data_IF_725257166948
#
_entry.id   IF_725257166948
#
_cell.length_a   1.000
_cell.length_b   1.000
_cell.length_c   1.000
_cell.angle_alpha   90.00
_cell.angle_beta   90.00
_cell.angle_gamma   90.00
#
_symmetry.space_group_name_H-M   'P 1'
#
loop_
_entity.id
_entity.type
_entity.pdbx_description
1 polymer ?
#
# COMPACT_ATOMS: atom_id res chain seq x y z
N UNK A 1 1.09 -4.10 -21.64
CA UNK A 1 2.14 -3.13 -22.54
C UNK A 1 1.34 -2.13 -22.71
N UNK A 2 -0.24 -2.27 -23.46
CA UNK A 2 -0.78 -1.34 -24.27
C UNK A 2 -1.50 -0.82 -22.86
N UNK A 3 -1.88 -0.98 -21.92
CA UNK A 3 -2.21 -0.33 -20.83
C UNK A 3 -1.21 0.68 -20.43
N UNK A 4 -0.11 0.50 -19.83
CA UNK A 4 1.07 1.07 -19.38
C UNK A 4 1.38 2.20 -20.22
N UNK A 5 1.24 1.92 -21.78
CA UNK A 5 1.46 3.24 -22.89
C UNK A 5 -0.05 4.26 -22.85
N UNK A 6 -0.64 3.67 -22.30
CA UNK A 6 -2.22 4.10 -22.34
C UNK A 6 -2.30 5.40 -21.30
N UNK A 7 -1.98 4.76 -20.00
CA UNK A 7 -2.07 5.84 -18.92
C UNK A 7 -0.68 6.15 -18.74
N UNK A 8 0.79 6.71 -19.90
CA UNK A 8 1.60 7.38 -19.88
C UNK A 8 0.96 8.36 -20.67
N UNK A 9 0.81 8.27 -21.59
CA UNK A 9 -0.11 9.23 -23.06
C UNK A 9 -1.11 10.00 -22.23
N UNK A 10 -2.21 9.37 -20.86
CA UNK A 10 -2.85 10.49 -20.39
C UNK A 10 -2.03 11.63 -19.29
N UNK A 11 -1.46 10.54 -18.71
CA UNK A 11 -0.76 11.26 -17.48
C UNK A 11 0.24 12.70 -18.91
N UNK A 12 0.86 11.92 -19.36
CA UNK A 12 1.81 12.94 -20.60
C UNK A 12 0.49 14.37 -20.85
N UNK A 13 -0.46 14.15 -21.21
CA UNK A 13 -1.66 15.06 -21.88
C UNK A 13 -1.92 15.42 -20.53
N UNK A 14 -2.40 15.44 -19.45
CA UNK A 14 -2.69 15.99 -18.53
C UNK A 14 -1.62 16.96 -17.82
N UNK A 15 -0.40 16.65 -17.77
CA UNK A 15 0.64 17.49 -17.10
C UNK A 15 1.45 18.46 -17.91
N UNK A 16 1.11 18.22 -19.42
CA UNK A 16 1.57 19.28 -20.06
C UNK A 16 3.21 18.86 -20.94
N UNK A 17 3.76 17.83 -20.00
CA UNK A 17 5.15 17.18 -20.80
C UNK A 17 5.63 16.21 -20.84
N UNK A 18 6.68 15.87 -21.77
CA UNK A 18 6.90 14.31 -21.73
C UNK A 18 7.26 13.59 -20.05
N UNK A 19 6.58 12.10 -19.94
CA UNK A 19 7.21 11.38 -18.46
C UNK A 19 7.99 10.71 -19.44
N UNK A 20 9.52 10.37 -18.84
CA UNK A 20 10.78 9.56 -19.88
C UNK A 20 11.57 8.85 -18.53
N UNK A 21 10.87 9.29 -16.88
CA UNK A 21 10.97 8.27 -16.33
C UNK A 21 9.94 8.47 -14.70
N UNK A 22 10.10 6.98 -14.27
CA UNK A 22 9.38 6.65 -13.51
C UNK A 22 9.95 6.14 -12.50
N UNK A 23 9.02 5.97 -11.05
CA UNK A 23 9.23 4.98 -9.92
C UNK A 23 8.50 3.77 -9.73
N UNK A 24 9.21 3.08 -10.23
CA UNK A 24 8.11 1.23 -10.45
C UNK A 24 7.82 0.31 -9.36
N UNK A 25 6.48 0.90 -9.10
CA UNK A 25 5.59 0.22 -7.68
C UNK A 25 4.86 -0.99 -7.77
N UNK A 26 5.67 -1.79 -7.47
CA UNK A 26 5.49 -3.67 -7.22
C UNK A 26 4.42 -3.74 -6.32
N UNK A 27 3.47 -5.27 -6.59
CA UNK A 27 2.59 -5.66 -5.47
C UNK A 27 3.47 -6.02 -4.17
N UNK A 28 3.81 -6.31 -2.91
CA UNK A 28 3.78 -6.61 -2.17
C UNK A 28 3.62 -8.35 -1.74
N UNK A 29 4.64 -8.92 -2.49
CA UNK A 29 3.99 -10.34 -2.45
C UNK A 29 5.58 -10.91 -2.02
N UNK A 30 5.70 -12.16 -1.14
CA UNK A 30 6.81 -12.99 -0.92
C UNK A 30 7.61 -11.81 -0.50
N UNK A 31 7.35 -11.14 0.30
CA UNK A 31 8.36 -10.08 0.88
C UNK A 31 9.15 -10.79 1.66
N UNK A 32 10.42 -10.52 1.36
CA UNK A 32 11.39 -11.01 2.74
C UNK A 32 11.78 -9.39 3.70
N UNK A 33 12.57 -9.85 4.66
CA UNK A 33 12.97 -8.85 5.34
C UNK A 33 14.41 -9.04 6.03
N UNK A 34 15.47 -8.32 5.72
CA UNK A 34 16.54 -8.73 6.42
C UNK A 34 17.26 -7.71 7.25
N UNK A 35 18.00 -8.06 8.43
CA UNK A 35 18.06 -6.66 9.58
C UNK A 35 19.56 -7.51 9.78
N UNK A 36 20.56 -5.90 9.27
CA UNK A 36 22.45 -6.04 9.11
C UNK A 36 22.65 -5.21 10.29
N UNK A 37 23.59 -5.03 11.12
CA UNK A 37 24.73 -4.29 11.68
C UNK A 37 25.62 -4.30 10.57
N UNK A 38 26.30 -3.27 10.27
CA UNK A 38 27.53 -3.19 9.09
C UNK A 38 28.10 -2.41 9.88
N UNK A 39 29.53 -2.41 10.04
CA UNK A 39 30.85 -1.59 10.60
C UNK A 39 31.26 -0.95 9.43
N UNK A 40 31.75 0.62 10.00
CA UNK A 40 32.18 1.54 9.00
C UNK A 40 32.99 1.91 9.49
N UNK A 41 34.52 2.15 9.02
CA UNK A 41 35.28 2.24 9.50
C UNK A 41 35.67 3.99 8.78
N UNK A 42 36.21 5.01 9.74
CA UNK A 42 36.79 5.81 8.73
C UNK A 42 38.33 6.34 8.80
N UNK A 43 38.48 5.58 7.22
CA UNK A 43 40.31 5.44 6.94
C UNK A 43 40.72 6.73 6.19
N UNK A 44 39.87 7.77 5.98
CA UNK A 44 40.29 8.36 5.03
C UNK A 44 41.22 9.66 6.06
N UNK A 45 41.55 9.50 7.09
CA UNK A 45 42.28 10.67 8.21
C UNK A 45 41.37 11.30 8.75
N UNK A 46 40.38 11.55 8.38
CA UNK A 46 39.14 13.24 9.06
C UNK A 46 39.14 12.81 10.08
N UNK A 47 39.13 11.62 10.80
CA UNK A 47 37.78 11.24 11.56
C UNK A 47 36.38 12.35 11.49
N UNK A 48 36.25 12.33 10.77
CA UNK A 48 34.40 13.20 10.72
C UNK A 48 33.72 12.30 9.89
N UNK A 49 32.21 11.76 10.18
CA UNK A 49 31.40 10.97 9.09
C UNK A 49 31.46 11.54 7.90
N UNK A 50 31.45 11.60 6.79
CA UNK A 50 30.95 11.97 5.39
C UNK A 50 29.90 10.97 4.65
N UNK A 51 29.09 11.65 4.20
CA UNK A 51 27.90 11.58 3.15
C UNK A 51 28.65 9.85 2.46
N UNK A 52 30.07 9.50 1.65
CA UNK A 52 30.45 8.58 0.94
C UNK A 52 30.39 7.38 1.79
N UNK A 53 31.23 7.68 3.22
CA UNK A 53 30.88 6.76 4.60
C UNK A 53 29.88 5.68 4.99
N UNK A 54 29.03 6.67 4.58
CA UNK A 54 27.06 6.48 5.18
C UNK A 54 26.90 5.86 3.99
N UNK A 55 27.23 5.81 2.55
CA UNK A 55 26.91 5.52 1.12
C UNK A 55 27.66 4.41 1.39
N UNK A 56 29.05 3.90 1.99
CA UNK A 56 29.84 2.78 1.82
C UNK A 56 29.08 1.80 2.19
N UNK A 57 28.80 2.02 3.74
CA UNK A 57 27.73 0.96 4.81
C UNK A 57 26.77 0.56 4.15
N UNK A 58 25.85 1.42 3.65
CA UNK A 58 24.54 1.08 3.09
C UNK A 58 24.93 0.24 1.70
N UNK A 59 26.07 0.14 1.10
CA UNK A 59 26.17 -0.34 -0.06
C UNK A 59 26.85 -1.89 0.07
N UNK A 60 27.62 -1.90 1.54
CA UNK A 60 27.86 -3.45 1.65
C UNK A 60 26.90 -4.10 2.67
N UNK A 61 25.61 -3.33 3.27
CA UNK A 61 24.47 -4.02 3.40
C UNK A 61 23.70 -4.97 2.28
N UNK A 62 23.83 -3.73 1.34
CA UNK A 62 22.81 -4.19 -0.11
C UNK A 62 23.54 -5.81 -0.63
N UNK A 63 24.63 -5.47 -0.68
CA UNK A 63 25.78 -7.00 -1.23
C UNK A 63 25.40 -7.94 -0.52
N UNK A 64 24.97 -7.90 0.47
CA UNK A 64 25.02 -9.17 1.14
C UNK A 64 23.49 -10.09 0.69
N UNK A 65 23.37 -10.89 0.13
CA UNK A 65 22.46 -12.00 -0.78
C UNK A 65 21.75 -12.47 -0.02
N UNK A 66 20.38 -12.67 0.16
CA UNK A 66 18.77 -13.26 0.67
C UNK A 66 19.17 -14.55 0.24
N UNK A 67 18.96 -14.60 -0.87
CA UNK A 67 19.11 -15.48 -2.02
C UNK A 67 18.74 -15.68 -3.73
N UNK A 68 18.89 -16.51 -4.40
CA UNK A 68 18.63 -16.09 -5.96
C UNK A 68 17.08 -15.74 -6.02
N UNK A 69 16.21 -15.98 -5.48
CA UNK A 69 15.26 -15.85 -5.68
C UNK A 69 14.81 -14.56 -5.52
N UNK A 70 15.51 -14.08 -4.59
CA UNK A 70 14.68 -12.27 -4.01
C UNK A 70 15.82 -10.93 -4.47
N UNK A 71 15.53 -10.04 -4.68
CA UNK A 71 16.22 -8.91 -4.95
C UNK A 71 16.24 -7.84 -3.99
N UNK A 72 16.75 -7.26 -3.52
CA UNK A 72 16.24 -5.54 -3.13
C UNK A 72 15.66 -4.90 -3.74
N UNK A 73 14.74 -4.27 -2.21
CA UNK A 73 13.93 -3.42 -3.17
C UNK A 73 13.93 -1.82 -2.73
N UNK A 74 13.67 -2.19 -1.09
CA UNK A 74 13.80 -0.87 -0.24
C UNK A 74 14.63 -0.64 1.23
N UNK A 75 14.83 0.03 1.70
CA UNK A 75 15.26 0.39 3.48
C UNK A 75 14.31 0.75 4.14
N UNK A 76 14.08 -0.63 5.00
CA UNK A 76 12.92 -0.35 5.70
C UNK A 76 13.20 0.69 6.70
N UNK A 77 14.50 0.70 7.62
CA UNK A 77 14.61 1.59 8.23
C UNK A 77 16.63 1.24 8.92
N UNK A 78 16.73 2.46 8.81
CA UNK A 78 18.50 2.54 8.72
C UNK A 78 18.76 3.50 10.44
N UNK A 79 19.31 3.31 11.37
CA UNK A 79 19.71 4.04 12.41
C UNK A 79 21.45 3.67 12.34
N UNK A 80 21.93 4.85 13.35
CA UNK A 80 23.35 5.04 13.08
C UNK A 80 23.58 5.21 14.63
N UNK A 81 24.75 4.53 14.91
CA UNK A 81 25.39 4.32 16.14
C UNK A 81 26.74 5.09 16.13
N UNK A 82 26.88 6.04 16.94
CA UNK A 82 28.03 6.73 16.80
C UNK A 82 28.58 7.21 18.37
N UNK A 83 29.63 6.47 18.52
CA UNK A 83 30.03 6.74 20.10
C UNK A 83 29.16 6.26 21.39
N UNK A 84 28.33 5.31 20.68
CA UNK A 84 27.52 4.55 21.36
C UNK A 84 26.12 4.94 21.98
N UNK A 85 25.66 6.35 20.87
CA UNK A 85 24.74 6.97 20.74
C UNK A 85 24.21 6.17 20.00
N UNK A 86 22.76 5.77 19.21
CA UNK A 86 21.65 5.07 18.64
C UNK A 86 21.04 6.28 18.16
N UNK A 87 20.71 6.95 16.53
CA UNK A 87 19.80 7.69 16.47
C UNK A 87 19.31 7.44 14.62
N UNK A 88 18.45 7.81 14.62
CA UNK A 88 18.04 7.92 12.88
C UNK A 88 18.24 9.03 12.18
N UNK A 89 18.90 10.06 12.94
CA UNK A 89 19.85 11.45 12.20
C UNK A 89 20.75 10.72 11.59
N UNK A 90 21.24 11.57 10.24
CA UNK A 90 22.59 11.43 9.91
C UNK A 90 23.38 12.24 10.52
N UNK A 91 24.53 11.15 10.87
CA UNK A 91 25.60 11.38 11.60
C UNK A 91 26.25 12.08 10.36
N UNK A 92 26.11 13.29 9.39
CA UNK A 92 27.30 13.44 8.81
C UNK A 92 27.86 14.82 9.61
N UNK A 93 29.35 14.78 9.76
CA UNK A 93 29.49 15.79 10.69
C UNK A 93 30.14 15.49 11.66
N UNK A 94 29.84 13.99 12.30
CA UNK A 94 29.66 13.99 13.69
C UNK A 94 31.66 13.21 13.77
N UNK A 95 32.17 13.55 15.01
CA UNK A 95 34.04 13.29 14.61
C UNK A 95 33.62 11.87 15.54
N UNK A 96 34.58 10.57 14.73
CA UNK A 96 34.45 9.76 15.37
C UNK A 96 35.37 8.43 14.79
N UNK A 97 36.29 7.73 14.87
CA UNK A 97 37.04 6.87 14.03
C UNK A 97 36.55 5.78 13.50
N UNK A 98 34.95 5.54 13.72
CA UNK A 98 34.60 4.30 12.99
C UNK A 98 32.91 4.45 13.78
N UNK A 99 32.01 3.84 12.93
CA UNK A 99 30.49 3.79 13.61
C UNK A 99 29.65 2.58 13.20
N UNK A 100 28.16 2.12 13.78
CA UNK A 100 27.83 1.27 13.35
C UNK A 100 26.66 1.76 12.73
N UNK A 101 25.96 1.17 11.55
CA UNK A 101 24.56 0.85 10.92
C UNK A 101 23.98 -0.09 11.16
N UNK A 102 22.76 0.25 11.73
CA UNK A 102 21.69 -1.04 11.84
C UNK A 102 20.77 -0.82 10.64
N UNK A 103 20.65 -1.72 9.49
CA UNK A 103 20.01 -1.39 8.23
C UNK A 103 19.14 -2.57 7.86
N UNK A 104 17.94 -2.24 8.05
CA UNK A 104 16.73 -3.47 7.86
C UNK A 104 16.65 -2.86 6.41
N UNK A 105 16.33 -3.98 5.46
CA UNK A 105 16.49 -4.23 4.17
C UNK A 105 15.10 -4.77 4.18
N UNK A 106 13.94 -4.46 2.68
CA UNK A 106 13.32 -5.30 2.39
C UNK A 106 13.38 -5.71 1.10
N UNK A 107 13.37 -6.77 0.69
CA UNK A 107 13.35 -7.82 -0.38
C UNK A 107 12.03 -8.21 -1.19
N UNK A 108 11.81 -8.39 -2.08
CA UNK A 108 10.79 -8.75 -2.56
C UNK A 108 11.24 -9.89 -4.09
N UNK A 109 10.22 -10.76 -4.31
CA UNK A 109 10.87 -11.82 -5.52
C UNK A 109 10.97 -11.44 -7.10
N UNK A 110 12.01 -11.92 -6.98
CA UNK A 110 12.73 -11.57 -8.26
C UNK A 110 12.53 -11.36 -9.84
N UNK A 111 11.40 -12.80 -9.67
CA UNK A 111 11.02 -12.72 -10.96
C UNK A 111 9.59 -11.64 -11.26
N UNK A 112 8.63 -11.17 -9.58
CA UNK A 112 8.19 -10.54 -9.92
C UNK A 112 8.38 -9.02 -10.67
N UNK A 113 9.76 -8.74 -10.14
CA UNK A 113 10.63 -7.11 -10.24
C UNK A 113 10.90 -7.33 -11.49
N UNK A 114 11.35 -8.29 -12.14
CA UNK A 114 11.80 -9.04 -13.67
C UNK A 114 10.46 -8.22 -14.58
N UNK A 115 9.55 -9.00 -14.45
CA UNK A 115 8.22 -9.29 -14.91
C UNK A 115 7.38 -7.65 -14.81
N UNK A 116 7.47 -6.60 -13.90
CA UNK A 116 6.74 -5.32 -14.25
C UNK A 116 7.78 -4.29 -14.64
N UNK A 117 9.23 -4.38 -14.52
CA UNK A 117 10.19 -3.50 -15.06
C UNK A 117 10.09 -3.96 -16.92
N UNK A 118 10.23 -5.11 -17.13
CA UNK A 118 10.50 -5.31 -18.38
C UNK A 118 8.87 -4.45 -18.89
N UNK A 119 7.77 -4.35 -18.58
CA UNK A 119 6.44 -3.89 -19.03
C UNK A 119 7.12 -2.61 -18.75
N UNK A 120 7.78 -1.69 -18.47
CA UNK A 120 7.90 -0.43 -18.16
C UNK A 120 8.78 -0.08 -19.32
N UNK A 121 9.80 -0.72 -19.07
CA UNK A 121 10.94 -0.63 -20.01
C UNK A 121 10.60 -0.67 -22.23
N UNK A 122 9.57 -1.36 -22.02
CA UNK A 122 9.11 -2.15 -23.13
C UNK A 122 7.67 -0.85 -23.40
N UNK A 123 7.98 0.09 -22.55
CA UNK A 123 7.40 1.90 -22.78
C UNK A 123 8.21 2.22 -23.10
N UNK A 124 9.32 1.79 -23.24
CA UNK A 124 10.86 3.10 -23.15
C UNK A 124 10.54 4.06 -22.21
N UNK A 125 10.29 4.08 -20.56
CA UNK A 125 10.36 4.28 -19.62
C UNK A 125 11.41 3.78 -18.56
N UNK A 126 12.65 4.93 -18.51
CA UNK A 126 13.59 4.73 -17.39
C UNK A 126 12.93 4.51 -16.36
N UNK A 127 13.23 3.33 -15.45
CA UNK A 127 12.97 2.92 -13.89
C UNK A 127 13.91 3.63 -13.06
N UNK A 128 13.98 5.01 -12.48
CA UNK A 128 14.40 5.59 -11.46
C UNK A 128 15.02 4.53 -10.13
N UNK A 129 13.38 4.04 -9.84
CA UNK A 129 13.44 3.17 -8.19
C UNK A 129 12.78 2.27 -8.39
N UNK A 130 12.10 1.41 -7.90
CA UNK A 130 11.27 0.52 -6.99
C UNK A 130 10.87 0.49 -5.87
N UNK A 131 9.47 0.44 -5.43
CA UNK A 131 8.80 0.18 -4.24
C UNK A 131 7.76 -0.43 -3.96
N UNK A 132 7.41 -0.93 -3.04
CA UNK A 132 6.60 -2.14 -2.53
C UNK A 132 5.23 -1.24 -2.10
N UNK A 133 4.33 -1.68 -2.78
CA UNK A 133 2.66 -1.37 -2.76
C UNK A 133 2.46 -0.73 -1.11
N UNK A 134 2.62 -1.87 -0.57
CA UNK A 134 2.69 -1.56 1.07
C UNK A 134 2.92 -0.27 1.35
N UNK A 135 4.31 -0.52 0.96
CA UNK A 135 5.50 -0.08 2.26
C UNK A 135 4.88 1.70 1.49
N UNK A 136 4.74 2.18 0.41
CA UNK A 136 4.89 3.40 -0.56
C UNK A 136 3.35 4.04 0.03
N UNK A 137 1.97 3.13 0.76
CA UNK A 137 1.14 3.63 0.93
C UNK A 137 1.07 3.47 2.54
N UNK A 138 1.86 2.60 3.37
CA UNK A 138 2.49 2.98 4.58
C UNK A 138 3.13 4.39 4.85
N UNK A 139 4.26 5.12 3.49
CA UNK A 139 4.95 6.29 3.98
C UNK A 139 3.72 7.14 3.48
N UNK A 140 2.70 7.20 2.89
CA UNK A 140 1.46 7.92 2.82
C UNK A 140 0.37 8.75 3.19
N UNK A 141 -0.47 7.09 4.23
CA UNK A 141 -0.73 7.27 4.74
C UNK A 141 0.02 7.71 6.63
N UNK A 142 0.85 7.91 6.43
CA UNK A 142 2.11 8.15 7.86
C UNK A 142 1.99 6.38 8.75
N UNK A 143 1.80 5.40 8.25
CA UNK A 143 1.52 4.08 9.20
C UNK A 143 2.55 4.13 9.56
N UNK A 144 3.99 4.13 8.88
CA UNK A 144 5.15 4.17 9.55
C UNK A 144 5.68 5.11 10.88
N UNK A 145 4.89 6.53 11.22
CA UNK A 145 5.39 7.53 11.79
C UNK A 145 4.48 6.87 13.09
N UNK A 146 2.71 6.31 12.78
CA UNK A 146 2.19 6.57 13.93
C UNK A 146 2.57 4.40 14.61
N UNK A 147 3.04 3.88 13.91
CA UNK A 147 3.82 2.41 14.56
C UNK A 147 5.01 2.46 15.37
N UNK A 148 5.53 3.83 15.60
CA UNK A 148 6.72 4.05 17.05
C UNK A 148 6.27 3.11 18.01
N UNK A 149 4.78 3.48 18.88
CA UNK A 149 4.75 2.87 20.35
C UNK A 149 3.58 2.35 19.97
N UNK A 150 2.72 2.00 18.88
CA UNK A 150 1.45 1.13 18.70
C UNK A 150 1.95 -0.32 17.30
N UNK A 151 0.68 -1.22 17.14
CA UNK A 151 0.78 -1.83 15.83
C UNK A 151 -0.09 -1.06 15.34
N UNK A 152 0.40 -1.17 13.96
CA UNK A 152 -0.71 -0.26 12.74
C UNK A 152 -0.68 -1.38 11.48
N UNK A 153 -2.00 -1.67 11.20
CA UNK A 153 -2.79 -2.52 10.05
C UNK A 153 -3.39 -1.55 9.37
N UNK A 154 -2.26 -1.57 7.91
CA UNK A 154 -2.76 -0.83 6.80
C UNK A 154 -3.59 -1.92 6.10
N UNK A 155 -4.53 -1.75 5.25
CA UNK A 155 -5.49 -1.76 4.76
C UNK A 155 -5.53 -1.53 3.68
N UNK A 156 -4.70 -1.67 2.12
CA UNK A 156 -4.80 -1.41 0.77
C UNK A 156 -6.41 -2.14 0.10
N UNK A 157 -7.53 -1.18 0.32
CA UNK A 157 -8.94 -2.21 -0.70
C UNK A 157 -8.77 -2.13 -2.10
N UNK A 158 -8.24 -3.14 -2.77
CA UNK A 158 -8.58 -2.89 -4.66
C UNK A 158 -9.50 -3.61 -4.97
N UNK A 159 -9.55 -4.05 -6.22
CA UNK A 159 -10.96 -4.52 -7.19
C UNK A 159 -10.90 -5.65 -6.68
N UNK A 160 -9.59 -6.51 -6.62
CA UNK A 160 -9.39 -7.84 -6.87
C UNK A 160 -8.86 -8.07 -5.65
N UNK A 161 -8.49 -7.26 -4.82
CA UNK A 161 -7.34 -8.22 -3.50
C UNK A 161 -7.98 -6.84 -2.66
N UNK A 162 -7.02 -7.09 -1.42
CA UNK A 162 -6.58 -6.41 -0.36
C UNK A 162 -5.43 -6.87 0.06
N UNK A 163 -4.71 -5.88 0.07
CA UNK A 163 -3.26 -6.03 0.46
C UNK A 163 -2.89 -5.77 1.94
N UNK A 164 -2.40 -6.01 3.14
CA UNK A 164 -2.09 -5.93 4.62
C UNK A 164 -0.51 -5.86 4.95
N UNK A 165 -0.51 -4.70 5.47
CA UNK A 165 0.70 -4.35 6.13
C UNK A 165 0.96 -4.38 7.07
N UNK A 166 1.79 -5.11 7.98
CA UNK A 166 2.11 -4.73 9.31
C UNK A 166 2.60 -3.73 9.91
N UNK A 167 3.10 -2.84 10.45
CA UNK A 167 3.66 -1.35 11.07
C UNK A 167 3.86 -1.61 12.13
N UNK A 168 5.36 -2.04 13.28
CA UNK A 168 5.78 -1.33 14.05
C UNK A 168 6.89 -1.01 14.25
N UNK A 169 7.50 -0.42 15.34
CA UNK A 169 8.64 0.84 15.47
C UNK A 169 8.94 1.19 13.85
N UNK A 170 8.19 1.35 13.67
CA UNK A 170 8.49 2.43 12.54
C UNK A 170 9.41 1.59 11.38
N UNK A 171 8.46 0.16 11.13
CA UNK A 171 9.17 -0.57 10.25
C UNK A 171 8.06 -0.88 9.29
N UNK A 172 8.04 -1.86 8.06
CA UNK A 172 7.14 -2.94 7.72
C UNK A 172 7.64 -3.89 8.49
N UNK A 173 6.94 -5.07 8.97
CA UNK A 173 7.21 -6.09 9.46
C UNK A 173 7.06 -7.20 8.92
N UNK A 174 5.56 -7.46 8.37
CA UNK A 174 5.14 -8.66 7.41
C UNK A 174 4.04 -8.07 6.63
N UNK A 175 3.83 -8.58 5.38
CA UNK A 175 2.61 -8.34 4.61
C UNK A 175 1.96 -9.67 4.42
N UNK A 176 0.61 -9.81 3.83
CA UNK A 176 -0.75 -10.91 4.09
C UNK A 176 -1.43 -9.83 2.69
N UNK A 177 -1.75 -10.64 2.41
CA UNK A 177 -3.28 -10.62 1.10
C UNK A 177 -4.27 -11.84 0.81
N UNK A 178 -5.58 -10.49 1.19
CA UNK A 178 -6.91 -11.35 1.05
C UNK A 178 -7.34 -11.10 -0.54
N UNK A 179 -7.49 -12.47 -1.62
CA UNK A 179 -8.09 -12.46 -2.60
C UNK A 179 -9.69 -12.12 -2.73
N UNK A 180 -9.96 -10.93 -2.21
CA UNK A 180 -11.10 -10.26 -2.11
C UNK A 180 -10.93 -8.96 -2.17
N UNK A 181 -11.50 -7.63 -2.57
CA UNK A 181 -11.88 -6.64 -2.83
C UNK A 181 -12.98 -5.80 -3.32
N UNK A 182 -13.04 -4.74 -2.79
CA UNK A 182 -14.50 -4.20 -3.41
C UNK A 182 -15.34 -4.86 -4.39
N UNK A 183 -14.32 -5.18 -5.57
CA UNK A 183 -14.97 -6.17 -6.92
C UNK A 183 -15.97 -7.40 -6.17
N UNK A 184 -15.31 -8.28 -5.03
CA UNK A 184 -16.49 -9.06 -4.94
C UNK A 184 -17.53 -8.45 -3.95
N UNK A 185 -17.80 -7.54 -3.20
CA UNK A 185 -18.57 -6.94 -2.46
C UNK A 185 -19.62 -6.69 -3.39
N UNK A 186 -18.99 -6.02 -4.73
CA UNK A 186 -20.45 -5.63 -5.96
C UNK A 186 -20.88 -7.08 -6.95
N UNK A 187 -20.50 -7.85 -6.84
CA UNK A 187 -20.69 -9.52 -7.50
C UNK A 187 -22.16 -9.51 -7.82
N UNK A 188 -23.07 -9.60 -6.59
CA UNK A 188 -24.62 -9.60 -6.70
C UNK A 188 -25.05 -8.69 -7.65
N UNK A 189 -24.71 -7.50 -7.26
CA UNK A 189 -24.90 -6.25 -8.52
C UNK A 189 -24.18 -6.49 -10.02
N UNK A 190 -23.41 -7.23 -10.12
CA UNK A 190 -22.87 -7.52 -11.74
C UNK A 190 -23.99 -9.05 -12.31
N UNK A 191 -24.23 -9.84 -11.55
CA UNK A 191 -24.85 -10.80 -11.74
C UNK A 191 -26.58 -10.45 -12.10
N UNK A 192 -27.28 -9.39 -11.07
CA UNK A 192 -28.56 -9.72 -11.08
C UNK A 192 -28.67 -8.28 -12.02
N UNK A 193 -27.91 -7.42 -12.57
CA UNK A 193 -28.12 -6.27 -13.42
C UNK A 193 -26.90 -6.32 -14.75
N UNK A 194 -26.01 -7.26 -14.94
CA UNK A 194 -25.09 -7.41 -15.89
C UNK A 194 -24.63 -6.47 -15.94
N UNK A 195 -23.72 -5.77 -14.97
CA UNK A 195 -23.00 -4.09 -15.08
C UNK A 195 -21.80 -4.39 -14.95
N UNK A 196 -21.06 -3.74 -15.73
CA UNK A 196 -19.23 -3.72 -15.27
C UNK A 196 -18.97 -3.20 -13.91
N UNK A 197 -17.16 -3.66 -13.42
CA UNK A 197 -17.15 -3.64 -12.22
C UNK A 197 -16.84 -2.20 -11.95
N UNK A 198 -16.67 -0.78 -12.81
CA UNK A 198 -16.55 0.32 -12.66
C UNK A 198 -18.00 0.70 -12.89
N UNK A 199 -18.97 0.36 -13.44
CA UNK A 199 -20.53 1.17 -13.35
C UNK A 199 -21.20 0.43 -11.40
N UNK A 200 -20.16 -0.70 -10.91
CA UNK A 200 -20.94 -1.13 -9.74
C UNK A 200 -19.62 -0.45 -8.39
N UNK A 201 -18.57 -0.26 -9.18
CA UNK A 201 -17.78 0.89 -7.79
C UNK A 201 -18.34 2.24 -7.85
N UNK A 202 -18.91 2.82 -9.05
CA UNK A 202 -19.57 3.91 -9.27
C UNK A 202 -21.03 3.68 -8.10
N UNK A 203 -21.59 3.09 -8.15
CA UNK A 203 -22.92 2.39 -7.76
C UNK A 203 -22.84 3.21 -6.10
N UNK A 204 -21.28 1.81 -5.87
CA UNK A 204 -21.48 2.30 -4.22
C UNK A 204 -21.03 3.58 -3.36
N UNK A 205 -20.89 4.34 -4.23
CA UNK A 205 -20.94 5.96 -3.98
C UNK A 205 -21.72 6.21 -3.53
N UNK A 206 -23.45 5.17 -3.55
CA UNK A 206 -24.92 5.99 -3.51
C UNK A 206 -24.95 5.14 -1.99
N UNK A 207 -24.29 4.37 -1.19
CA UNK A 207 -24.76 4.22 0.42
C UNK A 207 -23.68 4.87 1.34
N UNK A 208 -24.61 5.33 1.73
CA UNK A 208 -24.29 5.98 3.02
C UNK A 208 -24.35 5.46 4.45
N UNK A 209 -25.34 4.85 4.84
CA UNK A 209 -25.58 3.62 5.84
C UNK A 209 -25.59 2.11 5.91
N UNK A 210 -24.82 2.17 7.19
CA UNK A 210 -24.75 0.93 7.45
C UNK A 210 -26.08 -0.10 7.28
N UNK A 211 -27.12 0.40 7.59
CA UNK A 211 -28.51 0.12 8.02
C UNK A 211 -29.15 -0.01 6.77
N UNK A 212 -29.74 -1.43 5.84
CA UNK A 212 -30.25 -1.61 4.80
C UNK A 212 -31.52 -0.41 4.47
N UNK A 213 -32.47 -0.23 5.36
CA UNK A 213 -33.47 0.28 5.66
C UNK A 213 -33.10 1.94 5.93
N UNK A 214 -32.44 2.47 6.13
CA UNK A 214 -31.43 3.72 5.83
C UNK A 214 -31.57 3.91 4.72
N UNK A 215 -31.33 3.62 4.09
CA UNK A 215 -31.15 3.71 2.13
C UNK A 215 -31.81 4.17 1.28
N UNK A 216 -31.79 4.92 0.57
CA UNK A 216 -33.14 5.64 -0.58
C UNK A 216 -33.57 5.13 -1.27
N UNK A 217 -35.05 4.49 -1.64
CA UNK A 217 -35.46 3.97 -2.53
C UNK A 217 -35.46 5.00 -4.20
N UNK A 218 -34.45 5.69 -4.16
CA UNK A 218 -34.37 6.96 -4.84
C UNK A 218 -33.74 6.32 -5.71
N UNK A 219 -34.07 6.31 -7.45
CA UNK A 219 -33.19 5.48 -8.39
C UNK A 219 -32.17 6.08 -8.78
N UNK A 220 -30.88 5.59 -8.52
CA UNK A 220 -29.62 6.31 -8.68
C UNK A 220 -29.02 5.48 -10.08
N UNK A 221 -29.41 4.94 -11.28
CA UNK A 221 -29.10 4.33 -12.20
C UNK A 221 -29.84 3.39 -12.64
N UNK A 222 -30.34 3.83 -14.49
CA UNK A 222 -31.03 2.99 -15.09
C UNK A 222 -30.21 2.33 -16.09
N UNK A 223 -30.05 0.71 -16.21
CA UNK A 223 -29.65 0.79 -17.34
C UNK A 223 -30.78 -0.29 -17.85
N UNK A 224 -30.12 0.49 -19.28
CA UNK A 224 -31.25 -0.45 -20.69
C UNK A 224 -30.29 -1.44 -21.49
N UNK A 225 -30.95 -2.14 -21.89
CA UNK A 225 -30.23 -3.46 -22.47
C UNK A 225 -31.58 -3.71 -23.34
N UNK A 226 -31.04 -4.02 -25.11
CA UNK A 226 -32.45 -3.74 -25.93
C UNK A 226 -33.78 -3.82 -25.84
N UNK A 227 -34.97 -4.34 -25.04
CA UNK A 227 -35.68 -3.78 -24.66
C UNK A 227 -35.88 -3.76 -23.15
N UNK A 228 -35.20 -4.37 -22.67
CA UNK A 228 -35.10 -4.38 -20.97
C UNK A 228 -35.01 -3.06 -20.33
N UNK A 229 -35.52 -2.51 -19.23
CA UNK A 229 -35.08 -0.82 -18.48
C UNK A 229 -35.44 -1.99 -17.10
N UNK A 230 -34.02 -1.55 -16.37
CA UNK A 230 -33.81 -2.13 -15.02
C UNK A 230 -33.67 -0.43 -14.23
N UNK A 231 -34.11 -0.66 -13.23
CA UNK A 231 -33.93 1.04 -11.96
C UNK A 231 -33.80 0.35 -11.27
N UNK A 232 -32.03 1.64 -10.80
CA UNK A 232 -31.13 0.93 -9.61
C UNK A 232 -31.33 1.76 -8.54
N UNK A 233 -32.32 1.64 -7.25
CA UNK A 233 -32.05 2.70 -6.29
C UNK A 233 -31.03 2.23 -5.68
N UNK A 234 -30.32 2.85 -4.62
CA UNK A 234 -29.55 3.20 -3.25
C UNK A 234 -29.92 2.10 -2.46
N UNK A 235 -30.94 1.92 -1.86
CA UNK A 235 -32.05 0.59 -1.48
C UNK A 235 -31.62 -0.76 -1.98
N UNK A 236 -32.06 -0.47 -2.97
CA UNK A 236 -31.49 -1.88 -3.81
C UNK A 236 -30.01 -2.62 -3.84
N UNK A 237 -29.19 -1.26 -4.20
CA UNK A 237 -27.86 -1.41 -3.74
C UNK A 237 -27.32 -1.86 -2.27
N UNK A 238 -27.73 -1.27 -1.33
CA UNK A 238 -27.36 -1.86 -0.35
C UNK A 238 -28.09 -2.93 0.75
N UNK A 239 -29.51 -3.70 -0.01
CA UNK A 239 -29.60 -5.04 -0.36
C UNK A 239 -28.59 -6.31 -0.50
N UNK A 240 -28.20 -5.49 -1.96
CA UNK A 240 -27.58 -6.56 -2.49
C UNK A 240 -25.96 -6.34 -1.99
N UNK A 241 -25.25 -5.83 -1.60
CA UNK A 241 -24.03 -5.47 -0.75
C UNK A 241 -24.18 -5.36 0.62
N UNK A 242 -24.45 -4.99 1.52
CA UNK A 242 -24.01 -4.78 2.68
C UNK A 242 -23.74 -5.89 3.38
N UNK A 243 -24.57 -7.07 3.14
CA UNK A 243 -24.20 -8.27 3.54
C UNK A 243 -22.58 -9.05 3.55
N UNK A 244 -22.56 -8.73 2.07
CA UNK A 244 -20.99 -8.72 1.40
C UNK A 244 -19.93 -7.69 2.54
N UNK A 245 -20.54 -6.59 2.86
CA UNK A 245 -19.73 -5.98 3.56
C UNK A 245 -19.19 -6.59 5.13
N UNK A 246 -20.39 -7.02 5.25
CA UNK A 246 -20.15 -7.88 6.50
C UNK A 246 -19.33 -9.37 6.57
N UNK A 247 -19.42 -9.64 5.75
CA UNK A 247 -18.94 -10.75 5.70
C UNK A 247 -17.23 -10.48 5.37
N UNK A 248 -16.78 -9.89 4.34
CA UNK A 248 -15.56 -9.49 3.94
C UNK A 248 -15.04 -8.70 4.97
N UNK A 249 -15.62 -8.02 6.30
CA UNK A 249 -14.91 -7.47 7.61
C UNK A 249 -14.70 -8.38 8.17
N UNK A 250 -15.85 -9.23 8.50
CA UNK A 250 -15.48 -10.53 9.39
C UNK A 250 -14.22 -11.58 9.17
N UNK A 251 -13.72 -11.71 7.44
CA UNK A 251 -12.61 -12.21 6.62
C UNK A 251 -11.01 -11.15 6.98
N UNK A 252 -11.16 -9.96 7.16
CA UNK A 252 -10.31 -9.22 7.50
C UNK A 252 -9.69 -9.24 9.04
N UNK A 253 -11.12 -9.39 9.85
CA UNK A 253 -11.13 -9.41 11.24
C UNK A 253 -10.55 -10.60 11.87
N UNK A 254 -10.52 -11.93 11.31
CA UNK A 254 -10.38 -13.28 10.89
C UNK A 254 -9.03 -13.13 10.96
N UNK A 255 -8.43 -12.95 9.76
CA UNK A 255 -6.95 -12.91 9.39
C UNK A 255 -6.20 -11.68 9.93
N UNK A 256 -6.96 -10.58 10.67
CA UNK A 256 -5.61 -9.99 11.70
C UNK A 256 -5.99 -10.10 13.35
N UNK A 257 -6.85 -10.94 13.33
CA UNK A 257 -6.96 -11.44 15.07
C UNK A 257 -5.62 -12.07 15.38
N UNK A 258 -4.52 -12.83 15.17
CA UNK A 258 -3.52 -13.38 15.63
C UNK A 258 -2.30 -12.07 16.08
N UNK A 259 -2.60 -10.72 15.07
CA UNK A 259 -1.60 -9.83 15.32
C UNK A 259 -2.28 -8.62 16.25
N UNK A 260 -3.66 -8.70 16.63
CA UNK A 260 -4.35 -7.67 17.18
C UNK A 260 -4.11 -7.87 18.69
N UNK A 261 -3.58 -6.73 18.95
CA UNK A 261 -3.47 -6.57 20.62
C UNK A 261 -4.25 -5.00 21.14
N UNK A 262 -5.15 -5.52 22.23
CA UNK A 262 -6.05 -4.72 22.22
C UNK A 262 -5.77 -3.60 22.95
N UNK A 263 -6.77 -2.12 22.31
CA UNK A 263 -5.64 -1.23 22.51
C UNK A 263 -4.33 -0.58 21.76
N UNK A 264 -3.61 -1.49 21.68
CA UNK A 264 -2.21 -0.93 20.81
C UNK A 264 -2.47 -1.63 19.54
N UNK A 265 -3.36 -1.47 18.68
CA UNK A 265 -2.95 -1.53 17.25
C UNK A 265 -4.28 -1.05 16.61
N UNK A 266 -4.04 -0.09 15.81
CA UNK A 266 -4.71 0.66 14.82
C UNK A 266 -4.86 0.58 13.62
N UNK A 267 -6.38 -0.07 12.40
CA UNK A 267 -6.09 0.10 11.18
C UNK A 267 -6.13 1.03 10.22
N UNK A 268 -5.32 0.82 9.13
CA UNK A 268 -5.91 1.97 8.44
C UNK A 268 -5.96 2.03 7.39
N UNK A 269 -7.07 2.09 6.38
CA UNK A 269 -8.06 1.43 5.23
C UNK A 269 -7.52 2.63 4.36
N UNK A 270 -6.64 2.58 3.29
CA UNK A 270 -6.66 3.03 1.99
C UNK A 270 -6.94 2.40 0.62
N UNK A 271 -6.41 2.81 -0.43
CA UNK A 271 -6.77 1.77 -1.67
C UNK A 271 -8.10 2.82 -1.92
N UNK A 272 -8.70 2.34 -3.62
CA UNK A 272 -9.77 2.79 -3.94
C UNK A 272 -10.89 2.29 -3.04
N UNK A 273 -10.96 1.34 -2.41
CA UNK A 273 -12.01 0.73 -1.45
C UNK A 273 -12.28 2.08 -0.25
N UNK A 274 -11.13 2.08 0.02
CA UNK A 274 -11.29 3.74 1.25
C UNK A 274 -11.93 4.80 0.82
N UNK A 275 -12.66 5.17 -0.49
CA UNK A 275 -13.54 6.27 -1.19
C UNK A 275 -14.79 5.70 -1.23
N UNK A 276 -15.30 4.11 -0.67
CA UNK A 276 -16.69 4.16 -0.54
C UNK A 276 -17.18 3.98 0.90
N UNK A 277 -18.43 5.17 1.05
CA UNK A 277 -18.68 6.07 1.79
C UNK A 277 -19.02 5.26 2.62
N UNK A 278 -19.81 4.21 2.64
CA UNK A 278 -20.30 3.12 3.72
C UNK A 278 -19.15 2.81 4.75
N UNK A 279 -18.29 2.44 3.98
CA UNK A 279 -16.60 1.65 5.08
C UNK A 279 -16.86 2.86 6.71
N UNK A 280 -17.08 4.15 6.11
CA UNK A 280 -16.80 4.90 7.82
C UNK A 280 -17.88 4.23 8.61
N UNK A 281 -18.79 3.73 8.44
CA UNK A 281 -20.21 3.41 9.06
C UNK A 281 -19.66 1.92 9.56
N UNK A 282 -18.91 1.42 9.25
CA UNK A 282 -18.39 -0.16 9.39
C UNK A 282 -17.16 0.39 10.64
N UNK A 283 -16.34 1.35 10.90
CA UNK A 283 -15.40 1.79 11.39
C UNK A 283 -15.53 0.74 12.74
N UNK A 284 -16.66 0.92 13.70
CA UNK A 284 -17.03 -0.10 15.15
C UNK A 284 -16.61 -1.35 14.63
N UNK A 285 -17.30 -1.96 13.72
CA UNK A 285 -17.32 -2.98 12.77
C UNK A 285 -15.83 -3.78 12.88
N UNK A 286 -14.76 -3.57 13.13
CA UNK A 286 -13.52 -4.23 12.81
C UNK A 286 -12.66 -4.56 13.81
N UNK A 287 -12.28 -5.16 14.28
CA UNK A 287 -11.24 -5.96 15.45
C UNK A 287 -10.60 -4.78 16.38
N UNK A 288 -10.22 -3.55 15.62
CA UNK A 288 -8.94 -2.78 16.01
C UNK A 288 -9.67 -1.50 15.84
N UNK A 289 -8.91 -0.43 16.44
CA UNK A 289 -9.21 1.09 16.05
C UNK A 289 -9.20 1.63 15.04
N UNK A 290 -10.09 1.85 14.14
CA UNK A 290 -10.16 1.74 12.40
C UNK A 290 -10.03 3.78 12.04
N UNK A 291 -9.62 3.40 11.00
CA UNK A 291 -9.25 5.21 10.29
C UNK A 291 -9.63 4.71 8.77
N UNK A 292 -10.55 5.29 8.34
CA UNK A 292 -10.38 5.42 6.73
C UNK A 292 -9.83 6.77 6.49
N UNK A 293 -9.31 6.80 5.82
CA UNK A 293 -7.67 7.43 5.16
C UNK A 293 -8.53 7.90 3.73
N UNK A 294 -8.41 9.32 4.27
CA UNK A 294 -8.72 10.21 2.83
C UNK A 294 -7.77 10.34 1.72
N UNK A 295 -7.55 10.14 0.98
CA UNK A 295 -6.51 10.43 -0.53
C UNK A 295 -6.35 11.90 -0.58
N UNK A 296 -5.52 12.72 0.16
CA UNK A 296 -5.65 13.93 -0.32
C UNK A 296 -4.25 15.08 -1.34
N UNK A 297 -3.22 13.49 -1.35
CA UNK A 297 -2.29 14.02 -2.28
C UNK A 297 -3.00 13.84 -3.49
N UNK A 298 -2.34 14.91 -4.79
CA UNK A 298 -2.83 15.11 -5.58
C UNK A 298 -1.98 13.75 -6.51
N UNK A 299 -2.25 13.03 -7.31
CA UNK A 299 -1.55 11.96 -8.16
C UNK A 299 -1.56 10.46 -6.91
N UNK A 300 -1.97 10.79 -6.10
CA UNK A 300 -1.71 9.57 -5.25
C UNK A 300 -3.45 8.49 -5.09
N UNK A 301 -4.35 9.01 -5.87
CA UNK A 301 -5.28 8.03 -6.31
C UNK A 301 -5.62 6.96 -6.62
N UNK A 302 -4.04 6.40 -7.52
CA UNK A 302 -4.25 5.30 -8.34
C UNK A 302 -2.50 4.94 -7.80
N UNK A 303 -1.97 5.17 -7.12
CA UNK A 303 -1.20 4.00 -6.77
C UNK A 303 -0.11 4.80 -6.64
#
# INVERSE_FOLDING_TARGET
MTAVREATKSAQAALGYRIERVILIIPSVNVKRNSQRVHVQIEDGTKTVRQFHIQQGYQKAIQKRMGEDVEYVNPNRITYIVNDSESKKLPKGEECTDFYMNVDLLYADKQTIYEYAKCIEQANLEILDVCLDVYAAGQETAALQQSFDRSVVLLSIEAGHTSLGLFMNEKLMSVARIDKGYGWIVEPLKEKYGLSNEICYRLLQNIFSSREEENSDVIVYIEQKEEERSEISAADIAKATLPRFKEYIAEINAACEPIVRNGKTRFIITGKGSNIPVLKEFEDSFCAETIVYDITTIGARDG
#
